data_IF_946848984637
#
_entry.id   IF_946848984637
#
_cell.length_a   1.000
_cell.length_b   1.000
_cell.length_c   1.000
_cell.angle_alpha   90.00
_cell.angle_beta   90.00
_cell.angle_gamma   90.00
#
_symmetry.space_group_name_H-M   'P 1'
#
loop_
_entity.id
_entity.type
_entity.pdbx_description
1 polymer ?
#
# COMPACT_ATOMS: atom_id res chain seq x y z
N UNK A 1 2.93 -10.15 -0.45
CA UNK A 1 1.20 -10.89 -0.21
C UNK A 1 1.22 -11.17 0.68
N UNK A 2 -0.42 -11.53 0.82
CA UNK A 2 -0.63 -11.91 1.79
C UNK A 2 -2.09 -12.82 1.10
N UNK A 3 -1.48 -14.37 1.29
CA UNK A 3 -2.59 -15.58 0.63
C UNK A 3 -3.42 -15.79 1.15
N UNK A 4 -3.69 -15.27 2.32
CA UNK A 4 -4.91 -15.78 3.13
C UNK A 4 -5.99 -14.84 3.27
N UNK A 5 -6.22 -13.39 2.45
CA UNK A 5 -7.29 -12.72 3.09
C UNK A 5 -6.66 -11.62 4.18
N UNK A 6 -6.14 -11.93 4.78
CA UNK A 6 -4.94 -11.66 6.52
C UNK A 6 -5.05 -9.75 6.07
N UNK A 7 -5.78 -9.34 5.07
CA UNK A 7 -5.01 -8.32 4.71
C UNK A 7 -5.21 -6.63 6.12
N UNK A 8 -6.06 -6.85 6.66
CA UNK A 8 -6.96 -6.41 7.93
C UNK A 8 -6.00 -6.44 9.15
N UNK A 9 -5.51 -7.62 9.70
CA UNK A 9 -4.92 -8.22 10.52
C UNK A 9 -3.19 -8.20 10.10
N UNK A 10 -2.75 -8.32 9.69
CA UNK A 10 -1.44 -8.22 9.30
C UNK A 10 -0.38 -7.00 8.30
N UNK A 11 -1.71 -6.13 7.66
CA UNK A 11 -1.56 -4.93 7.45
C UNK A 11 -0.93 -3.85 8.28
N UNK A 12 -2.17 -3.41 9.26
CA UNK A 12 -1.68 -2.51 10.51
C UNK A 12 -0.76 -3.33 11.00
N UNK A 13 -0.62 -4.54 11.93
CA UNK A 13 0.74 -5.01 12.53
C UNK A 13 2.05 -4.51 11.38
N UNK A 14 2.08 -4.75 10.27
CA UNK A 14 3.66 -4.61 9.56
C UNK A 14 3.81 -2.89 9.84
N UNK A 15 2.91 -2.17 9.73
CA UNK A 15 2.86 -0.48 9.94
C UNK A 15 3.33 -0.90 11.37
N UNK A 16 2.41 -0.74 12.48
CA UNK A 16 2.91 -0.27 13.32
C UNK A 16 4.81 -1.25 13.88
N UNK A 17 4.95 -2.41 13.53
CA UNK A 17 6.23 -2.52 13.50
C UNK A 17 7.40 -1.53 12.73
N UNK A 18 6.66 -0.79 11.65
CA UNK A 18 7.99 -0.27 10.61
C UNK A 18 8.16 0.95 11.32
N UNK A 19 6.67 1.72 12.06
CA UNK A 19 6.99 2.07 13.02
C UNK A 19 8.32 2.69 14.09
N UNK A 20 8.11 1.51 14.69
CA UNK A 20 8.64 0.76 16.31
C UNK A 20 9.94 1.04 15.73
N UNK A 21 10.06 0.43 14.37
CA UNK A 21 11.68 0.40 14.23
C UNK A 21 12.06 2.03 13.51
N UNK A 22 11.47 2.82 13.55
CA UNK A 22 12.22 3.93 12.78
C UNK A 22 11.87 4.33 11.53
N UNK A 23 11.02 3.40 10.83
CA UNK A 23 10.98 3.27 9.00
C UNK A 23 9.76 3.76 9.08
N UNK A 24 9.69 5.32 9.43
CA UNK A 24 8.91 6.15 9.00
C UNK A 24 8.44 6.84 7.82
N UNK A 25 9.41 6.58 7.16
CA UNK A 25 10.00 7.44 5.62
C UNK A 25 9.49 6.00 4.81
N UNK A 26 9.02 5.04 4.92
CA UNK A 26 9.56 3.86 3.75
C UNK A 26 7.77 3.83 3.56
N UNK A 27 7.89 3.93 2.31
CA UNK A 27 6.39 3.53 1.49
C UNK A 27 6.12 2.56 1.48
N UNK A 28 4.50 1.89 2.00
CA UNK A 28 4.18 1.25 1.96
C UNK A 28 2.86 0.70 0.44
N UNK A 29 2.67 -0.34 -0.18
CA UNK A 29 1.93 -0.41 -0.69
C UNK A 29 1.35 -1.99 -0.83
N UNK A 30 -0.18 -2.13 -1.30
CA UNK A 30 -0.45 -3.16 -0.80
C UNK A 30 -1.37 -3.67 -2.56
N UNK A 31 -1.09 -5.08 -2.96
CA UNK A 31 -1.32 -5.68 -4.09
C UNK A 31 -2.19 -6.84 -3.59
N UNK A 32 -3.37 -7.20 -4.80
CA UNK A 32 -3.88 -8.76 -4.63
C UNK A 32 -5.64 -8.39 -4.95
N UNK A 33 -6.29 -9.24 -3.93
CA UNK A 33 -8.12 -9.32 -3.93
C UNK A 33 -7.88 -8.81 -2.61
N UNK A 34 -8.35 -7.56 -2.33
CA UNK A 34 -8.63 -6.41 -1.68
C UNK A 34 -10.49 -6.04 -1.62
N UNK A 35 -11.03 -6.59 -0.58
CA UNK A 35 -11.97 -6.25 -0.69
C UNK A 35 -12.66 -4.41 -0.22
N UNK A 36 -13.49 -4.01 -1.13
CA UNK A 36 -13.41 -2.11 -1.30
C UNK A 36 -13.55 -1.64 0.03
N UNK A 37 -14.29 -2.43 1.06
CA UNK A 37 -14.77 -1.61 2.04
C UNK A 37 -13.78 -1.62 3.28
N UNK A 38 -11.94 -2.48 2.76
CA UNK A 38 -10.50 -2.71 3.22
C UNK A 38 -9.84 -1.70 3.15
N UNK A 39 -10.07 -0.81 1.46
CA UNK A 39 -9.20 -0.08 0.72
C UNK A 39 -9.08 1.27 1.59
N UNK A 40 -10.15 2.16 2.16
CA UNK A 40 -10.40 3.23 2.53
C UNK A 40 -9.15 3.57 4.18
N UNK A 41 -9.72 2.51 4.93
CA UNK A 41 -9.38 2.21 6.57
C UNK A 41 -7.66 2.10 5.87
N UNK A 42 -7.66 0.96 4.90
CA UNK A 42 -5.71 0.76 5.18
C UNK A 42 -4.46 1.74 4.32
N UNK A 43 -5.60 2.66 3.87
CA UNK A 43 -5.18 3.95 2.80
C UNK A 43 -4.98 5.25 4.56
N UNK A 44 -6.08 5.54 4.97
CA UNK A 44 -6.19 6.25 6.53
C UNK A 44 -5.14 5.63 7.40
N UNK A 45 -4.88 4.44 7.52
CA UNK A 45 -3.58 4.00 8.26
C UNK A 45 -2.02 4.50 8.00
N UNK A 46 -1.89 4.27 6.70
CA UNK A 46 -1.03 4.85 6.08
C UNK A 46 -0.49 3.99 5.16
N UNK A 47 -0.91 3.26 4.71
CA UNK A 47 -0.51 2.00 3.18
C UNK A 47 -0.40 3.63 1.91
N UNK A 48 0.33 3.62 1.39
CA UNK A 48 0.46 4.71 0.08
C UNK A 48 -0.76 4.18 -1.15
N UNK A 49 -1.27 3.06 -0.79
CA UNK A 49 -1.54 2.60 -2.31
C UNK A 49 -2.57 1.08 -2.00
N UNK A 50 -3.68 0.94 -2.60
CA UNK A 50 -4.13 -0.26 -2.90
C UNK A 50 -4.62 -0.64 -4.25
N UNK A 51 -3.59 -1.91 -4.95
CA UNK A 51 -3.95 -2.80 -6.50
C UNK A 51 -4.75 -3.60 -6.07
N UNK A 52 -5.84 -3.42 -6.52
CA UNK A 52 -7.28 -4.52 -6.76
C UNK A 52 -7.00 -5.03 -8.07
N UNK A 53 -7.69 -6.20 -8.20
CA UNK A 53 -7.55 -6.95 -9.75
C UNK A 53 -8.04 -6.11 -11.04
N UNK A 54 -7.12 -6.18 -11.86
CA UNK A 54 -7.45 -5.11 -12.90
C UNK A 54 -7.04 -3.95 -13.06
N UNK A 55 -5.93 -3.88 -11.82
CA UNK A 55 -5.29 -2.08 -12.06
C UNK A 55 -4.28 -2.43 -13.12
N UNK A 56 -4.16 -1.67 -14.01
CA UNK A 56 -3.53 -1.42 -14.99
C UNK A 56 -2.06 -1.28 -14.77
N UNK A 57 -1.39 -1.77 -15.46
CA UNK A 57 0.42 -1.94 -14.83
C UNK A 57 1.01 -0.38 -15.17
N UNK A 58 0.86 0.56 -15.99
CA UNK A 58 1.07 1.94 -16.11
C UNK A 58 0.88 2.67 -14.57
N UNK A 59 -0.40 2.38 -13.92
CA UNK A 59 -0.83 3.27 -12.84
C UNK A 59 0.17 2.79 -11.53
N UNK A 60 0.28 1.25 -11.18
CA UNK A 60 1.40 1.42 -10.27
C UNK A 60 2.91 1.86 -10.03
N UNK A 61 2.90 1.22 -12.18
CA UNK A 61 4.45 2.01 -12.30
C UNK A 61 4.87 3.49 -11.70
N UNK A 62 3.68 4.35 -12.31
CA UNK A 62 3.50 5.77 -12.34
C UNK A 62 3.90 6.25 -10.67
N UNK A 63 2.26 5.22 -9.79
CA UNK A 63 2.75 5.74 -8.41
C UNK A 63 3.96 5.59 -8.00
N UNK A 64 4.71 4.46 -8.26
CA UNK A 64 5.33 3.82 -7.06
C UNK A 64 6.94 4.86 -7.64
N UNK A 65 7.13 5.20 -9.09
CA UNK A 65 7.97 6.48 -10.04
C UNK A 65 7.68 7.43 -8.51
N UNK A 66 6.47 7.92 -8.86
CA UNK A 66 6.62 9.41 -8.20
C UNK A 66 6.42 9.53 -6.92
N UNK A 67 6.50 8.11 -5.81
CA UNK A 67 6.60 8.14 -5.04
C UNK A 67 8.29 7.93 -4.53
N UNK A 68 8.86 7.65 -4.83
CA UNK A 68 10.43 6.98 -4.63
C UNK A 68 11.25 8.46 -5.54
N UNK A 69 10.86 8.81 -6.38
CA UNK A 69 12.20 9.63 -7.22
C UNK A 69 11.24 10.83 -7.36
N UNK A 70 9.86 11.15 -6.58
CA UNK A 70 10.05 12.58 -6.62
C UNK A 70 9.31 13.12 -7.91
N UNK A 71 9.20 11.87 -9.08
CA UNK A 71 8.59 12.77 -10.31
C UNK A 71 7.01 12.88 -10.35
N UNK A 72 6.75 14.27 -11.11
CA UNK A 72 5.61 14.22 -11.05
C UNK A 72 4.55 13.64 -12.47
N UNK A 73 3.57 13.13 -11.60
CA UNK A 73 3.17 12.34 -12.85
C UNK A 73 2.47 13.54 -13.80
N UNK A 74 2.06 13.22 -14.75
CA UNK A 74 1.48 14.57 -16.04
C UNK A 74 0.23 13.86 -16.08
#
# INVERSE_FOLDING_TARGET
>A
SILSGAHMALVPRVLQLMRANGQGDVHVFVGGIVPETDVQPLLEMGVMAVYGPGTPSSKYIDEIRAAVLGEVVA
#
